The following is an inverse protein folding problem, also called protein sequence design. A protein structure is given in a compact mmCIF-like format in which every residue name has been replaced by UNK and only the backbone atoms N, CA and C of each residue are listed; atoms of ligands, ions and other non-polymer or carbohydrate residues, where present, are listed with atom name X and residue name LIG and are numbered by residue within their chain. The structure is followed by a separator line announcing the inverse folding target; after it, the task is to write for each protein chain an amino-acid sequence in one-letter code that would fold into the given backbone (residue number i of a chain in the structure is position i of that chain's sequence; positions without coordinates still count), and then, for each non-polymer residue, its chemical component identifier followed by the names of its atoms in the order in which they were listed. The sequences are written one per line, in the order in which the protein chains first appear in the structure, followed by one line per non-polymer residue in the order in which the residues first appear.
data_IF_503974925464
#
_entry.id   IF_503974925464
#
_cell.length_a   1.000
_cell.length_b   1.000
_cell.length_c   1.000
_cell.angle_alpha   90.00
_cell.angle_beta   90.00
_cell.angle_gamma   90.00
#
_symmetry.space_group_name_H-M   'P 1'
#
loop_
_entity.id
_entity.type
_entity.pdbx_description
1 polymer ?
#
# COMPACT_ATOMS: atom_id res chain seq x y z
N UNK A 1 -4.85 -28.72 -38.76
CA UNK A 1 -4.73 -28.66 -37.72
C UNK A 1 -4.19 -27.44 -37.24
N UNK A 2 -4.80 -26.36 -36.88
CA UNK A 2 -4.36 -24.71 -35.95
C UNK A 2 -3.49 -25.55 -34.54
N UNK A 3 -2.53 -25.18 -34.81
CA UNK A 3 -2.10 -25.06 -33.01
C UNK A 3 -2.48 -23.76 -32.58
N UNK A 4 -2.49 -23.26 -31.58
CA UNK A 4 -2.96 -22.23 -30.30
C UNK A 4 -1.37 -22.39 -30.03
N UNK A 5 -0.45 -21.15 -29.81
CA UNK A 5 0.15 -20.98 -29.19
C UNK A 5 -0.38 -20.45 -27.96
N UNK A 6 -0.61 -20.92 -26.72
CA UNK A 6 -0.43 -21.30 -25.41
C UNK A 6 0.83 -19.93 -25.01
N UNK A 7 0.92 -18.37 -25.12
CA UNK A 7 1.90 -17.60 -24.31
C UNK A 7 2.09 -18.79 -23.07
N UNK A 8 3.44 -19.18 -22.79
CA UNK A 8 3.99 -19.96 -20.87
C UNK A 8 3.69 -18.89 -20.00
N UNK A 9 3.13 -19.82 -18.89
CA UNK A 9 3.29 -19.47 -17.76
C UNK A 9 4.95 -19.49 -17.48
N UNK A 10 5.37 -18.00 -16.86
CA UNK A 10 6.41 -17.85 -16.26
C UNK A 10 6.77 -16.54 -15.91
N UNK A 11 7.29 -16.69 -14.22
CA UNK A 11 7.90 -15.56 -14.12
C UNK A 11 6.07 -15.16 -13.02
N UNK A 12 6.06 -14.96 -11.75
CA UNK A 12 5.81 -14.13 -10.74
C UNK A 12 5.63 -12.80 -11.28
N UNK A 13 5.28 -11.74 -12.37
CA UNK A 13 5.89 -10.48 -12.48
C UNK A 13 4.93 -9.77 -11.12
N UNK A 14 5.46 -9.11 -10.28
CA UNK A 14 5.40 -8.58 -8.99
C UNK A 14 3.99 -8.01 -9.06
N UNK A 15 2.84 -8.54 -7.97
CA UNK A 15 1.51 -7.92 -8.45
C UNK A 15 1.08 -6.59 -8.36
N UNK A 16 1.83 -5.65 -9.18
CA UNK A 16 1.45 -4.00 -9.24
C UNK A 16 -0.41 -4.38 -8.81
N UNK A 17 -0.76 -3.56 -7.57
CA UNK A 17 -1.76 -3.88 -7.41
C UNK A 17 -2.70 -2.61 -7.95
N UNK A 18 -3.94 -3.61 -8.69
CA UNK A 18 -4.63 -2.37 -9.47
C UNK A 18 -5.30 -1.33 -8.56
N UNK A 19 -5.62 -0.33 -9.09
CA UNK A 19 -5.70 0.97 -8.61
C UNK A 19 -7.51 0.51 -7.49
N UNK A 20 -8.22 -0.10 -8.26
CA UNK A 20 -9.36 -0.72 -7.24
C UNK A 20 -8.96 -1.45 -6.17
N UNK A 21 -8.29 -2.67 -6.28
CA UNK A 21 -8.03 -3.67 -5.37
C UNK A 21 -7.09 -2.86 -4.01
N UNK A 22 -6.55 -1.45 -4.01
CA UNK A 22 -5.69 -0.89 -3.41
C UNK A 22 -6.73 -0.33 -2.54
N UNK A 23 -8.02 0.32 -3.45
CA UNK A 23 -8.94 1.35 -2.81
C UNK A 23 -9.95 0.38 -1.47
N UNK A 24 -10.08 -1.08 -2.30
CA UNK A 24 -10.99 -2.12 -1.61
C UNK A 24 -10.20 -2.49 -0.48
N UNK A 25 -9.21 -2.47 -0.47
CA UNK A 25 -8.32 -3.29 0.76
C UNK A 25 -8.25 -1.92 1.49
N UNK A 26 -8.26 -0.42 1.72
CA UNK A 26 -8.03 0.47 2.44
C UNK A 26 -9.46 0.41 3.17
N UNK A 27 -10.54 0.63 2.07
CA UNK A 27 -12.22 0.31 2.36
C UNK A 27 -12.00 -0.62 3.52
N UNK A 28 -11.72 -1.81 3.68
CA UNK A 28 -11.69 -3.18 4.28
C UNK A 28 -11.14 -2.94 5.69
N UNK A 29 -10.20 -2.08 5.94
CA UNK A 29 -9.42 -1.67 7.14
C UNK A 29 -10.04 -1.73 8.48
N UNK A 30 -9.97 -2.70 9.29
CA UNK A 30 -10.27 -2.32 10.82
C UNK A 30 -9.62 -1.82 11.60
N UNK A 31 -10.00 -1.55 12.77
CA UNK A 31 -9.20 -0.98 13.99
C UNK A 31 -7.98 -1.88 14.13
N UNK A 32 -6.36 -1.68 14.34
CA UNK A 32 -5.63 -2.39 14.66
C UNK A 32 -5.30 -3.18 13.40
N UNK A 33 -5.77 -3.10 12.51
CA UNK A 33 -4.77 -3.54 11.05
C UNK A 33 -4.20 -2.01 10.29
N UNK A 34 -2.87 -2.79 9.72
CA UNK A 34 -2.66 -1.62 8.59
C UNK A 34 -2.36 -2.54 7.01
N UNK A 35 -2.12 -1.58 6.31
CA UNK A 35 -1.73 -2.33 4.88
C UNK A 35 -0.38 -1.94 4.97
N UNK A 36 0.45 -2.44 4.54
CA UNK A 36 1.57 -1.79 4.43
C UNK A 36 2.25 -1.85 2.57
N UNK A 37 2.59 -1.04 2.14
CA UNK A 37 3.71 -1.31 0.67
C UNK A 37 5.04 -1.13 0.70
N UNK A 38 5.61 -1.92 0.14
CA UNK A 38 7.07 -1.50 -0.44
C UNK A 38 7.08 0.12 -1.28
N UNK A 39 8.07 0.82 -0.61
CA UNK A 39 8.18 1.80 -2.03
C UNK A 39 9.81 1.67 -2.58
N UNK A 40 9.69 1.94 -3.84
CA UNK A 40 10.39 1.88 -4.97
C UNK A 40 11.77 2.86 -4.22
N UNK A 41 13.01 2.50 -4.02
CA UNK A 41 14.32 2.58 -3.46
C UNK A 41 14.55 4.44 -4.36
N UNK A 42 13.70 5.11 -5.15
CA UNK A 42 13.91 5.89 -6.11
C UNK A 42 13.27 7.20 -5.50
N UNK A 43 12.35 6.98 -3.93
CA UNK A 43 11.61 7.39 -3.32
C UNK A 43 11.84 7.31 -2.26
N UNK A 44 12.95 7.13 -1.30
CA UNK A 44 13.50 6.61 -0.74
C UNK A 44 13.47 5.59 -0.24
N UNK A 45 12.74 4.45 -0.48
CA UNK A 45 12.39 3.08 -0.26
C UNK A 45 11.66 2.77 1.04
N UNK A 46 11.76 1.69 1.70
CA UNK A 46 10.52 1.72 3.33
C UNK A 46 9.28 1.25 2.43
N UNK A 47 8.68 1.69 3.89
CA UNK A 47 7.10 1.46 3.72
C UNK A 47 5.95 2.61 4.05
N UNK A 48 5.14 2.37 3.00
CA UNK A 48 4.11 3.12 3.23
C UNK A 48 2.73 2.32 4.08
N UNK A 49 2.40 2.74 5.27
CA UNK A 49 1.95 2.23 6.00
C UNK A 49 0.37 2.83 6.32
N UNK A 50 -1.05 2.05 5.60
CA UNK A 50 -2.05 2.79 6.25
C UNK A 50 -2.59 2.50 6.93
N UNK A 51 -3.31 2.48 8.05
CA UNK A 51 -4.45 1.80 9.34
C UNK A 51 -5.72 3.01 9.42
N UNK A 52 -6.46 2.54 9.99
CA UNK A 52 -7.42 3.35 10.26
C UNK A 52 -7.15 4.28 12.06
N UNK A 53 -7.66 5.25 11.54
CA UNK A 53 -6.94 6.17 12.78
C UNK A 53 -8.24 5.90 14.17
N UNK A 54 -7.72 5.86 15.06
CA UNK A 54 -8.31 5.19 16.31
C UNK A 54 -9.29 6.60 16.98
N UNK A 55 -8.85 7.56 16.65
CA UNK A 55 -9.69 8.77 16.84
C UNK A 55 -10.64 8.87 16.38
N UNK A 56 -10.73 8.40 14.93
CA UNK A 56 -11.73 8.61 14.31
C UNK A 56 -13.20 8.03 14.78
N UNK A 57 -14.65 8.36 14.47
CA UNK A 57 -14.71 10.22 13.86
C UNK A 57 -14.59 10.85 14.84
N UNK A 58 -14.23 11.03 16.19
CA UNK A 58 -13.85 12.14 16.73
C UNK A 58 -12.74 13.23 16.87
N UNK A 59 -12.19 12.79 16.08
CA UNK A 59 -10.70 13.58 15.64
C UNK A 59 -10.21 13.32 14.48
N UNK A 60 -9.70 14.31 13.77
CA UNK A 60 -8.75 13.90 12.37
C UNK A 60 -9.45 12.63 10.94
N UNK A 61 -8.89 12.82 10.35
CA UNK A 61 -9.40 11.75 8.87
C UNK A 61 -9.58 10.25 9.44
N UNK A 62 -10.67 9.63 8.84
CA UNK A 62 -10.58 8.02 8.79
C UNK A 62 -8.81 6.97 9.44
N UNK A 63 -8.23 7.94 7.97
CA UNK A 63 -7.17 6.39 7.75
C UNK A 63 -6.02 7.56 7.72
N UNK A 64 -5.24 6.71 8.11
CA UNK A 64 -3.67 7.89 8.28
C UNK A 64 -2.68 6.79 7.39
N UNK A 65 -1.87 7.45 6.77
CA UNK A 65 -0.87 7.30 5.88
C UNK A 65 0.33 7.27 6.98
N UNK A 66 1.61 6.94 7.02
CA UNK A 66 3.00 6.99 7.72
C UNK A 66 3.98 6.21 6.87
N UNK A 67 4.94 6.52 6.69
CA UNK A 67 6.26 6.13 6.17
C UNK A 67 6.76 5.46 7.30
N UNK A 68 7.45 3.95 7.37
CA UNK A 68 8.16 3.37 7.65
C UNK A 68 9.41 2.73 7.52
N UNK A 69 11.09 3.31 7.15
CA UNK A 69 11.98 2.70 7.26
C UNK A 69 12.25 1.24 7.13
N UNK A 70 13.08 0.89 6.11
CA UNK A 70 13.59 -0.79 6.06
C UNK A 70 14.83 -0.58 6.96
N UNK A 71 15.11 -1.62 8.46
CA UNK A 71 16.64 -1.88 8.59
C UNK A 71 16.53 -3.45 7.84
N UNK A 72 17.44 -3.78 7.63
CA UNK A 72 18.19 -5.11 6.67
C UNK A 72 17.19 -6.11 6.04
N UNK A 73 16.01 -4.92 5.47
CA UNK A 73 14.74 -5.24 4.55
C UNK A 73 13.76 -5.44 5.60
N UNK A 74 13.55 -4.99 6.82
CA UNK A 74 12.11 -5.61 7.81
C UNK A 74 12.19 -3.96 8.93
N UNK A 75 10.92 -3.73 8.79
CA UNK A 75 10.62 -2.69 9.51
C UNK A 75 10.93 -2.31 10.37
N UNK A 76 11.49 -0.94 10.51
CA UNK A 76 12.83 -0.61 11.55
C UNK A 76 11.61 -0.44 13.09
N UNK A 77 10.17 -0.62 12.87
CA UNK A 77 9.04 -0.19 14.33
C UNK A 77 8.87 1.02 14.43
N UNK A 78 9.64 1.96 13.60
CA UNK A 78 9.08 3.45 13.72
C UNK A 78 8.42 3.97 12.51
N UNK A 79 7.50 4.41 12.55
CA UNK A 79 6.44 4.76 11.67
C UNK A 79 6.24 6.70 12.01
N UNK A 80 6.43 7.28 10.65
CA UNK A 80 6.51 8.51 10.86
C UNK A 80 5.21 8.80 9.94
N UNK A 81 4.35 9.67 10.52
CA UNK A 81 2.97 10.29 10.07
C UNK A 81 3.73 10.99 8.85
N UNK A 82 3.06 10.48 7.65
CA UNK A 82 2.79 11.70 6.20
C UNK A 82 1.80 12.28 6.33
N UNK A 83 0.37 12.18 6.48
CA UNK A 83 -0.80 12.63 6.30
C UNK A 83 -2.06 11.80 6.83
N UNK A 84 -3.48 12.55 6.76
CA UNK A 84 -4.52 11.81 6.78
C UNK A 84 -5.09 11.81 5.55
N UNK A 85 -6.17 11.00 5.59
CA UNK A 85 -7.38 11.07 4.43
C UNK A 85 -8.41 10.46 4.55
N UNK A 86 -9.99 11.07 4.58
CA UNK A 86 -11.08 10.34 4.37
C UNK A 86 -11.29 9.67 3.15
N UNK A 87 -10.78 9.53 2.32
CA UNK A 87 -10.36 9.17 0.61
C UNK A 87 -9.82 7.92 0.80
N UNK A 88 -9.95 6.45 0.94
CA UNK A 88 -9.06 5.93 -0.07
C UNK A 88 -8.62 5.67 -1.65
N UNK A 89 -9.11 6.21 -1.74
CA UNK A 89 -8.53 6.95 -3.60
C UNK A 89 -7.68 7.26 -3.53
N UNK A 90 -6.90 8.66 -2.65
CA UNK A 90 -6.01 9.34 -2.68
C UNK A 90 -5.18 8.61 -2.10
N UNK A 91 -5.17 7.58 -1.19
CA UNK A 91 -4.14 6.93 -0.57
C UNK A 91 -3.76 6.09 -2.01
N UNK A 92 -4.58 5.47 -2.37
CA UNK A 92 -4.24 4.29 -3.52
C UNK A 92 -3.71 5.32 -4.79
N UNK A 93 -4.06 6.04 -4.99
CA UNK A 93 -3.00 7.09 -6.07
C UNK A 93 -1.76 7.34 -5.31
N UNK A 94 -1.90 7.66 -4.64
CA UNK A 94 -0.06 8.13 -3.96
C UNK A 94 0.38 6.94 -4.11
N UNK A 95 0.09 5.76 -3.14
CA UNK A 95 0.92 4.68 -3.31
C UNK A 95 1.15 4.03 -4.50
N UNK A 96 0.23 4.34 -5.66
CA UNK A 96 0.67 3.97 -7.05
C UNK A 96 1.78 4.96 -8.17
N UNK A 97 1.65 5.74 -7.55
CA UNK A 97 2.29 7.36 -8.11
C UNK A 97 3.81 6.71 -7.37
N UNK A 98 3.89 5.96 -6.49
CA UNK A 98 5.24 5.34 -5.40
C UNK A 98 5.71 4.32 -6.04
N UNK A 99 4.99 3.47 -7.19
CA UNK A 99 4.61 2.11 -7.40
C UNK A 99 4.89 1.16 -6.50
N UNK A 100 4.04 1.26 -5.32
CA UNK A 100 4.08 0.51 -4.17
C UNK A 100 2.99 -0.86 -4.59
N UNK A 101 4.16 -1.91 -3.47
CA UNK A 101 3.57 -3.31 -3.87
C UNK A 101 3.40 -3.74 -2.54
N UNK A 102 2.02 -3.98 -2.52
CA UNK A 102 1.32 -4.84 -1.28
C UNK A 102 2.43 -5.89 -0.80
N UNK A 103 2.62 -5.82 0.39
CA UNK A 103 3.96 -7.08 1.30
C UNK A 103 2.47 -7.65 2.33
#
# INVERSE_FOLDING_TARGET
MFWKKKPAAGEPKAKEPSPKEVITQIEQLTLGQALSYRLLETYGGGLAVIELNPQYPKKGRKYILSLEELVDGKPAGKRHRLWDSDKPKDLAGWILDQNGELL
#
